data_IF_810796943026
#
_entry.id   IF_810796943026
#
_cell.length_a   1.000
_cell.length_b   1.000
_cell.length_c   1.000
_cell.angle_alpha   90.00
_cell.angle_beta   90.00
_cell.angle_gamma   90.00
#
_symmetry.space_group_name_H-M   'P 1'
#
loop_
_entity.id
_entity.type
_entity.pdbx_description
1 polymer ?
#
# COMPACT_ATOMS: atom_id res chain seq x y z
N UNK A 1 34.96 -35.00 11.55
CA UNK A 1 33.27 -35.12 12.49
C UNK A 1 32.59 -34.47 11.21
N UNK A 2 31.03 -34.96 10.80
CA UNK A 2 30.72 -34.44 9.89
C UNK A 2 30.08 -33.24 10.57
N UNK A 3 29.84 -31.98 9.45
CA UNK A 3 29.19 -30.80 10.25
C UNK A 3 27.76 -30.86 9.30
N UNK A 4 26.91 -31.82 10.52
CA UNK A 4 25.17 -31.95 10.38
C UNK A 4 25.01 -30.33 10.64
N UNK A 5 25.10 -29.75 9.40
CA UNK A 5 23.96 -28.57 9.26
C UNK A 5 22.75 -28.88 9.11
N UNK A 6 21.98 -28.64 10.15
CA UNK A 6 20.00 -28.54 10.24
C UNK A 6 19.58 -27.23 9.58
N UNK A 7 19.34 -27.78 8.46
CA UNK A 7 18.27 -26.69 7.75
C UNK A 7 17.08 -26.38 8.46
N UNK A 8 17.02 -25.51 9.27
CA UNK A 8 16.20 -24.24 9.89
C UNK A 8 15.64 -23.86 8.87
N UNK A 9 13.98 -24.35 8.97
CA UNK A 9 13.46 -23.65 8.18
C UNK A 9 12.74 -22.35 9.00
N UNK A 10 12.97 -21.12 7.94
CA UNK A 10 13.01 -19.67 8.36
C UNK A 10 11.52 -19.40 9.73
N UNK A 11 11.66 -19.21 10.32
CA UNK A 11 10.33 -19.14 11.13
C UNK A 11 9.24 -18.14 9.84
N UNK A 12 8.05 -18.70 10.96
CA UNK A 12 6.74 -18.06 10.16
C UNK A 12 6.69 -16.86 9.65
N UNK A 13 6.83 -16.06 9.02
CA UNK A 13 6.79 -14.49 9.46
C UNK A 13 5.77 -13.92 10.53
N UNK A 14 5.76 -13.89 10.96
CA UNK A 14 4.69 -13.36 12.22
C UNK A 14 4.71 -11.70 12.15
N UNK A 15 4.87 -10.81 10.93
CA UNK A 15 4.73 -9.68 11.16
C UNK A 15 2.76 -9.12 11.13
N UNK A 16 2.59 -9.26 12.20
CA UNK A 16 1.23 -8.67 12.56
C UNK A 16 0.78 -7.76 11.86
N UNK A 17 1.71 -6.37 11.78
CA UNK A 17 1.46 -5.32 11.22
C UNK A 17 1.05 -5.60 9.73
N UNK A 18 1.97 -5.98 9.09
CA UNK A 18 1.60 -6.09 7.36
C UNK A 18 1.15 -7.56 6.71
N UNK A 19 0.86 -8.83 7.88
CA UNK A 19 0.72 -9.27 7.13
C UNK A 19 -0.74 -9.81 6.75
N UNK A 20 -1.67 -8.63 6.71
CA UNK A 20 -3.06 -8.75 6.75
C UNK A 20 -2.95 -8.03 4.98
N UNK A 21 -1.88 -7.86 4.24
CA UNK A 21 -1.55 -7.96 2.92
C UNK A 21 -1.68 -9.15 1.91
N UNK A 22 -1.62 -10.24 2.82
CA UNK A 22 -1.08 -11.45 2.19
C UNK A 22 -2.79 -11.95 2.14
N UNK A 23 -3.86 -11.29 2.47
CA UNK A 23 -5.19 -12.03 2.51
C UNK A 23 -5.87 -11.80 1.05
N UNK A 24 -6.37 -12.33 0.27
CA UNK A 24 -6.98 -12.30 -1.01
C UNK A 24 -7.62 -11.10 -1.16
N UNK A 25 -8.60 -11.16 -0.47
CA UNK A 25 -9.56 -9.56 -0.31
C UNK A 25 -8.70 -8.44 -0.05
N UNK A 26 -7.59 -7.98 -0.05
CA UNK A 26 -7.32 -7.14 0.46
C UNK A 26 -6.92 -5.63 -1.11
N UNK A 27 -7.08 -6.59 -2.19
CA UNK A 27 -6.35 -6.10 -3.35
C UNK A 27 -8.32 -5.42 -3.67
N UNK A 28 -8.87 -6.22 -3.88
CA UNK A 28 -10.43 -6.01 -4.12
C UNK A 28 -10.88 -4.53 -3.11
N UNK A 29 -10.85 -4.93 -1.88
CA UNK A 29 -11.07 -3.72 -0.74
C UNK A 29 -10.19 -2.30 -1.05
N UNK A 30 -9.41 -2.31 -1.89
CA UNK A 30 -8.71 -1.83 -2.03
C UNK A 30 -9.07 -0.84 -2.68
N UNK A 31 -9.24 -1.72 -4.25
CA UNK A 31 -10.05 -0.79 -4.91
C UNK A 31 -11.27 -0.45 -5.09
N UNK A 32 -11.99 -0.27 -4.19
CA UNK A 32 -13.19 -0.36 -3.40
C UNK A 32 -13.21 0.89 -3.38
N UNK A 33 -12.42 1.03 -2.35
CA UNK A 33 -12.07 2.21 -1.12
C UNK A 33 -11.59 3.53 -2.29
N UNK A 34 -11.14 3.15 -2.98
CA UNK A 34 -10.85 4.19 -4.28
C UNK A 34 -11.69 4.44 -4.94
N UNK A 35 -12.67 3.44 -5.63
CA UNK A 35 -13.62 3.90 -6.19
C UNK A 35 -14.72 4.83 -5.27
N UNK A 36 -15.28 4.54 -4.29
CA UNK A 36 -16.06 4.86 -3.40
C UNK A 36 -15.66 6.56 -3.00
N UNK A 37 -14.63 6.44 -2.95
CA UNK A 37 -13.78 7.92 -2.65
C UNK A 37 -13.97 8.68 -3.57
N UNK A 38 -13.83 8.39 -4.67
CA UNK A 38 -14.22 9.05 -6.15
C UNK A 38 -15.94 9.69 -5.96
N UNK A 39 -16.28 8.47 -6.06
CA UNK A 39 -17.75 8.65 -5.91
C UNK A 39 -18.20 9.56 -4.82
N UNK A 40 -17.51 9.66 -3.64
CA UNK A 40 -18.07 10.42 -2.60
C UNK A 40 -17.52 12.15 -2.92
N UNK A 41 -16.42 12.11 -3.78
CA UNK A 41 -15.60 13.45 -3.90
C UNK A 41 -16.46 13.88 -5.33
N UNK A 42 -17.29 13.47 -5.73
CA UNK A 42 -18.14 13.60 -7.24
C UNK A 42 -19.30 14.21 -6.42
N UNK A 43 -19.74 13.57 -5.34
CA UNK A 43 -21.17 13.32 -4.80
C UNK A 43 -21.53 14.90 -3.75
N UNK A 44 -20.38 14.57 -2.79
CA UNK A 44 -19.90 16.05 -2.45
C UNK A 44 -19.80 17.32 -2.93
N UNK A 45 -19.08 17.44 -3.79
CA UNK A 45 -18.55 18.54 -4.30
C UNK A 45 -19.07 18.93 -5.25
N UNK A 46 -20.15 18.35 -6.51
CA UNK A 46 -20.68 18.06 -7.71
C UNK A 46 -19.45 18.94 -8.54
N UNK A 47 -17.87 18.34 -8.35
CA UNK A 47 -17.15 18.58 -9.53
C UNK A 47 -17.26 18.13 -10.56
N UNK A 48 -16.39 18.06 -11.75
CA UNK A 48 -16.08 17.40 -12.65
C UNK A 48 -14.99 16.04 -12.25
N UNK A 49 -15.62 14.83 -13.55
CA UNK A 49 -14.26 13.66 -12.86
C UNK A 49 -12.97 13.59 -13.22
N UNK A 50 -12.66 14.33 -13.52
CA UNK A 50 -11.08 14.76 -13.46
C UNK A 50 -10.98 15.68 -12.38
N UNK A 51 -11.13 17.17 -11.56
CA UNK A 51 -10.86 17.22 -10.78
C UNK A 51 -11.72 16.30 -9.30
N UNK A 52 -12.36 15.29 -9.38
CA UNK A 52 -12.52 13.85 -8.25
C UNK A 52 -11.11 13.29 -8.41
N UNK A 53 -11.07 12.66 -9.67
CA UNK A 53 -9.66 12.17 -9.90
C UNK A 53 -8.06 12.37 -8.87
N UNK A 54 -8.03 13.98 -9.30
CA UNK A 54 -7.08 14.65 -8.79
C UNK A 54 -6.88 14.56 -7.29
N UNK A 55 -7.97 15.08 -6.84
CA UNK A 55 -8.45 15.25 -5.52
C UNK A 55 -8.41 13.97 -4.91
N UNK A 56 -8.67 12.56 -5.47
CA UNK A 56 -7.98 11.49 -4.86
C UNK A 56 -7.17 10.88 -4.87
N UNK A 57 -6.42 11.50 -5.95
CA UNK A 57 -5.11 10.86 -6.30
C UNK A 57 -3.78 11.89 -5.28
N UNK A 58 -4.24 12.96 -4.73
CA UNK A 58 -3.36 13.60 -3.75
C UNK A 58 -4.15 13.36 -2.22
N UNK A 59 -5.15 13.02 -1.63
CA UNK A 59 -5.26 12.19 -0.84
C UNK A 59 -4.66 10.88 -0.82
N UNK A 60 -4.69 10.18 -1.80
CA UNK A 60 -4.56 8.74 -1.56
C UNK A 60 -2.52 8.74 -1.70
N UNK A 61 -1.72 9.63 -2.42
CA UNK A 61 -0.58 10.14 -1.98
C UNK A 61 -0.41 10.47 -0.72
N UNK A 62 -0.76 11.38 0.32
CA UNK A 62 -0.71 12.05 1.40
C UNK A 62 -0.64 10.26 1.99
N UNK A 63 -1.92 9.37 2.33
CA UNK A 63 -2.45 8.66 3.58
C UNK A 63 -1.20 7.58 2.64
N UNK A 64 -1.28 7.46 1.56
CA UNK A 64 -0.07 5.94 1.55
C UNK A 64 1.43 6.21 1.52
N UNK A 65 1.97 7.49 1.19
CA UNK A 65 3.30 7.65 1.66
C UNK A 65 3.08 8.03 3.14
N UNK A 66 2.44 8.32 4.09
CA UNK A 66 2.16 8.48 5.14
C UNK A 66 2.47 6.98 5.85
N UNK A 67 1.82 6.85 5.48
CA UNK A 67 1.92 4.80 5.84
C UNK A 67 2.55 4.11 5.29
N UNK A 68 2.94 3.93 4.09
CA UNK A 68 4.25 2.44 3.69
C UNK A 68 5.62 3.36 3.40
N UNK A 69 5.94 5.12 3.58
CA UNK A 69 6.95 5.58 3.51
C UNK A 69 7.76 5.99 4.70
N UNK A 70 7.00 6.86 5.53
CA UNK A 70 6.98 7.75 6.83
C UNK A 70 7.07 7.19 8.25
N UNK A 71 5.75 6.14 8.37
CA UNK A 71 6.07 5.25 9.45
C UNK A 71 6.35 4.37 9.78
N UNK A 72 6.71 4.23 11.22
CA UNK A 72 7.92 3.38 11.30
C UNK A 72 7.67 2.37 12.60
N UNK A 73 7.70 0.91 12.89
CA UNK A 73 7.72 0.60 13.59
C UNK A 73 6.32 -0.37 13.67
N UNK A 74 5.78 -0.65 14.98
CA UNK A 74 4.66 -1.86 15.01
C UNK A 74 4.19 -1.50 16.54
N UNK A 75 2.64 -1.24 16.73
CA UNK A 75 1.91 -1.60 17.73
C UNK A 75 2.04 -2.81 18.60
N UNK A 76 2.46 -3.36 18.05
CA UNK A 76 2.81 -5.31 18.74
C UNK A 76 3.75 -5.44 19.48
N UNK A 77 4.11 -5.17 20.74
CA UNK A 77 5.10 -5.95 21.57
C UNK A 77 5.20 -7.50 21.18
N UNK A 78 4.66 -8.43 21.17
CA UNK A 78 5.36 -9.35 20.15
C UNK A 78 7.05 -9.22 19.97
N UNK A 79 6.71 -8.32 18.92
CA UNK A 79 7.50 -8.56 17.80
C UNK A 79 9.03 -8.02 18.27
N UNK A 80 9.36 -7.98 19.91
CA UNK A 80 10.79 -7.80 20.87
C UNK A 80 11.20 -6.12 19.95
N UNK A 81 10.33 -5.31 19.38
CA UNK A 81 11.23 -4.03 18.53
C UNK A 81 11.79 -4.48 17.35
N UNK A 82 11.82 -5.29 16.77
CA UNK A 82 12.37 -6.08 15.49
C UNK A 82 12.28 -5.04 14.35
N UNK A 83 11.04 -4.33 14.59
CA UNK A 83 10.34 -4.05 13.35
C UNK A 83 10.39 -2.39 13.55
N UNK A 84 10.86 -2.11 14.88
CA UNK A 84 11.20 -0.10 14.91
C UNK A 84 11.43 0.43 14.58
N UNK A 85 12.58 0.49 13.31
CA UNK A 85 13.32 1.01 12.39
C UNK A 85 12.95 1.17 11.28
N UNK A 86 11.75 0.04 11.06
CA UNK A 86 11.22 -0.51 9.64
C UNK A 86 10.21 0.49 9.41
N UNK A 87 10.23 0.53 7.79
CA UNK A 87 8.88 1.46 7.50
C UNK A 87 7.70 0.30 6.80
N UNK A 88 6.58 0.48 7.47
CA UNK A 88 5.66 -0.64 6.64
C UNK A 88 5.58 -1.29 5.23
N UNK A 89 6.31 -0.38 4.50
CA UNK A 89 7.27 -0.89 3.24
C UNK A 89 8.45 -1.77 3.20
N UNK A 90 9.32 -1.57 4.26
CA UNK A 90 10.22 -2.30 4.38
C UNK A 90 9.74 -3.38 5.18
N UNK A 91 8.65 -3.47 6.22
CA UNK A 91 8.17 -4.57 6.83
C UNK A 91 7.54 -5.95 5.94
N UNK A 92 7.01 -5.24 4.78
CA UNK A 92 6.06 -6.22 4.44
C UNK A 92 7.19 -6.90 3.09
N UNK A 93 6.15 -8.43 3.36
CA UNK A 93 6.64 -9.66 2.12
C UNK A 93 8.33 -9.63 3.14
N UNK A 94 8.61 -9.58 4.24
CA UNK A 94 9.73 -9.28 4.74
C UNK A 94 10.83 -8.75 3.96
N UNK A 95 10.52 -7.43 3.23
CA UNK A 95 11.36 -6.60 2.58
C UNK A 95 11.96 -7.16 1.42
N UNK A 96 10.46 -8.41 0.63
CA UNK A 96 11.41 -8.77 -0.52
C UNK A 96 11.03 -7.91 -1.56
N UNK A 97 11.88 -7.56 -2.06
CA UNK A 97 11.49 -6.43 -3.67
C UNK A 97 10.29 -7.24 -5.02
N UNK A 98 9.74 -6.10 -5.53
CA UNK A 98 9.08 -7.26 -6.62
C UNK A 98 8.60 -8.01 -6.46
N UNK A 99 7.97 -8.22 -5.12
CA UNK A 99 6.60 -9.38 -4.93
C UNK A 99 5.26 -8.84 -5.64
N UNK A 100 4.61 -9.47 -5.63
CA UNK A 100 3.16 -9.08 -6.42
C UNK A 100 2.50 -8.29 -6.02
N UNK A 101 2.26 -7.87 -4.26
CA UNK A 101 1.68 -7.10 -3.55
C UNK A 101 2.57 -5.42 -3.54
N UNK A 102 3.37 -5.49 -3.71
CA UNK A 102 4.66 -4.49 -3.82
C UNK A 102 4.61 -3.89 -5.46
N UNK A 103 4.08 -4.72 -6.48
CA UNK A 103 3.81 -4.45 -7.86
C UNK A 103 2.48 -3.91 -7.96
N UNK A 104 1.68 -4.54 -7.44
CA UNK A 104 0.24 -4.16 -6.95
C UNK A 104 0.32 -2.59 -6.47
N UNK A 105 1.12 -2.45 -5.54
CA UNK A 105 0.73 -1.08 -4.53
C UNK A 105 1.75 0.06 -5.20
N UNK A 106 2.87 -0.49 -6.52
CA UNK A 106 2.81 0.47 -7.55
C UNK A 106 2.30 1.21 -8.31
N UNK A 107 1.34 0.13 -9.32
CA UNK A 107 0.65 -0.12 -10.15
C UNK A 107 -0.38 0.89 -10.24
N UNK A 108 -0.90 0.87 -9.03
CA UNK A 108 -2.06 1.84 -8.48
C UNK A 108 -1.85 3.37 -8.19
N UNK A 109 -1.22 3.51 -7.50
CA UNK A 109 -0.24 5.06 -7.93
C UNK A 109 -0.17 6.07 -9.69
N UNK A 110 0.77 4.55 -10.21
CA UNK A 110 0.32 4.49 -11.73
C UNK A 110 -0.85 4.82 -12.35
N UNK A 111 -1.62 3.99 -12.39
CA UNK A 111 -3.16 4.18 -12.74
C UNK A 111 -3.94 5.52 -12.36
N UNK A 112 -4.00 5.84 -10.79
CA UNK A 112 -4.54 6.99 -10.32
C UNK A 112 -3.92 8.41 -11.10
N UNK A 113 -2.53 8.37 -11.31
CA UNK A 113 -2.11 9.76 -12.12
C UNK A 113 -2.52 9.57 -13.63
N UNK A 114 -2.58 8.59 -14.23
CA UNK A 114 -3.11 8.24 -15.51
C UNK A 114 -4.57 8.66 -15.91
N UNK A 115 -5.24 8.35 -14.89
CA UNK A 115 -6.50 8.74 -14.79
C UNK A 115 -6.92 10.12 -14.61
N UNK A 116 -5.77 10.75 -13.50
CA UNK A 116 -6.28 12.33 -13.58
C UNK A 116 -5.64 13.12 -15.27
N UNK A 117 -4.81 12.56 -15.49
CA UNK A 117 -3.53 13.18 -16.96
C UNK A 117 -4.84 13.14 -18.15
N UNK A 118 -5.58 11.93 -18.16
CA UNK A 118 -6.87 12.06 -19.55
C UNK A 118 -8.02 12.81 -19.32
N UNK A 119 -8.03 12.87 -17.61
CA UNK A 119 -9.72 13.39 -17.13
C UNK A 119 -9.28 15.15 -17.45
N UNK A 120 -8.10 15.22 -17.37
CA UNK A 120 -7.48 16.51 -16.99
C UNK A 120 -7.81 17.45 -18.84
N UNK A 121 -9.33 18.39 -19.02
CA UNK A 121 -9.08 19.03 -19.89
C UNK A 121 -8.13 19.79 -20.15
N UNK A 122 -7.22 19.62 -20.86
CA UNK A 122 -6.36 21.03 -21.69
C UNK A 122 -6.73 21.26 -22.63
N UNK A 123 -7.13 22.76 -21.96
CA UNK A 123 -7.19 24.17 -22.89
C UNK A 123 -5.74 24.03 -23.46
N UNK A 124 -6.25 23.64 -24.83
CA UNK A 124 -5.60 24.32 -26.02
C UNK A 124 -5.65 25.57 -26.51
#
# INVERSE_FOLDING_TARGET
MAKLYVQAFPPADLNKNTEWFMYPGVWTTYILIVFFSWLLVLSVFGCTPGTAWTVVNLFHFAITYHFFHWKKGTPFADDQGMYNGLTWWEQMDNGKQLTRNRKFLIVVPVVLIWLCSVNTEWQI
#
